data_IF_537429092618
#
_entry.id   IF_537429092618
#
_cell.length_a   1.000
_cell.length_b   1.000
_cell.length_c   1.000
_cell.angle_alpha   90.00
_cell.angle_beta   90.00
_cell.angle_gamma   90.00
#
_symmetry.space_group_name_H-M   'P 1'
#
loop_
_entity.id
_entity.type
_entity.pdbx_description
1 polymer ?
#
# COMPACT_ATOMS: atom_id res chain seq x y z
N UNK A 1 -4.18 14.99 -8.95
CA UNK A 1 -4.05 14.43 -7.78
C UNK A 1 -4.70 14.57 -5.95
N UNK A 2 -5.54 14.06 -5.70
CA UNK A 2 -5.82 14.04 -4.39
C UNK A 2 -4.92 13.29 -3.19
N UNK A 3 -4.42 13.88 -2.50
CA UNK A 3 -3.61 13.32 -1.38
C UNK A 3 -3.43 13.83 0.05
N UNK A 4 -3.31 13.05 0.97
CA UNK A 4 -2.72 13.49 2.33
C UNK A 4 -1.13 14.08 2.17
N UNK A 5 -1.11 14.58 2.62
CA UNK A 5 0.87 15.05 2.98
C UNK A 5 0.70 15.68 4.54
N UNK A 6 1.88 15.92 4.57
CA UNK A 6 2.19 16.97 5.63
C UNK A 6 3.04 18.82 5.25
N UNK A 7 2.95 19.86 5.71
CA UNK A 7 3.09 20.97 5.44
C UNK A 7 5.15 20.72 4.85
N UNK A 8 5.98 19.78 5.45
CA UNK A 8 7.44 19.65 4.76
C UNK A 8 7.32 19.00 3.54
N UNK A 9 6.08 17.90 3.71
CA UNK A 9 6.55 17.35 2.09
C UNK A 9 6.68 17.72 1.14
N UNK A 10 8.13 17.61 0.37
CA UNK A 10 8.02 18.06 -0.97
C UNK A 10 7.23 17.19 -2.09
N UNK A 11 6.02 17.30 -2.76
CA UNK A 11 5.52 16.69 -3.95
C UNK A 11 6.17 17.25 -5.17
N UNK A 12 6.41 16.33 -5.92
CA UNK A 12 6.89 16.26 -7.18
C UNK A 12 6.02 15.40 -8.38
N UNK A 13 5.22 16.26 -8.62
CA UNK A 13 4.48 16.01 -9.62
C UNK A 13 4.75 16.10 -11.27
N UNK A 14 4.43 15.61 -12.27
CA UNK A 14 5.07 15.63 -14.04
C UNK A 14 4.09 17.28 -14.19
N UNK A 15 4.86 17.73 -14.95
CA UNK A 15 4.05 18.99 -15.58
C UNK A 15 2.94 18.90 -15.91
N UNK A 16 1.51 19.92 -15.59
CA UNK A 16 0.21 19.57 -16.32
C UNK A 16 -0.89 18.90 -15.24
N UNK A 17 0.39 18.39 -14.40
CA UNK A 17 -0.28 17.62 -13.27
C UNK A 17 -1.23 18.39 -11.77
N UNK A 18 -2.49 18.90 -11.80
CA UNK A 18 -2.96 19.55 -10.84
C UNK A 18 -2.65 18.70 -9.31
N UNK A 19 -2.29 19.40 -8.51
CA UNK A 19 -2.66 18.65 -6.67
C UNK A 19 -3.46 19.38 -5.93
N UNK A 20 -4.14 18.67 -5.24
CA UNK A 20 -5.24 18.46 -4.09
C UNK A 20 -4.59 18.30 -2.52
N UNK A 21 -3.89 18.78 -2.44
CA UNK A 21 -3.43 18.79 -0.76
C UNK A 21 -4.14 18.34 0.63
N UNK A 22 -4.47 17.78 1.51
CA UNK A 22 -5.14 17.43 2.16
C UNK A 22 -3.99 17.44 3.59
N UNK A 23 -4.00 18.52 4.52
CA UNK A 23 -3.21 18.53 5.15
C UNK A 23 -2.76 18.09 6.55
N UNK A 24 -2.39 17.22 6.95
CA UNK A 24 -2.40 16.57 8.30
C UNK A 24 -1.74 17.44 9.24
N UNK A 25 -1.89 17.39 10.53
CA UNK A 25 -0.95 18.05 11.63
C UNK A 25 -1.29 19.31 10.98
N UNK A 26 -2.28 19.70 10.86
CA UNK A 26 -2.90 21.38 10.74
C UNK A 26 -3.95 21.53 11.79
N UNK A 27 -4.75 22.60 11.80
CA UNK A 27 -5.65 22.95 12.41
C UNK A 27 -7.05 22.10 12.40
N UNK A 28 -7.22 21.91 10.70
CA UNK A 28 -8.22 21.06 10.19
C UNK A 28 -8.41 19.45 10.59
N UNK A 29 -7.12 18.81 10.48
CA UNK A 29 -6.55 17.72 10.66
C UNK A 29 -5.52 17.37 11.81
N UNK A 30 -5.69 17.73 12.98
CA UNK A 30 -4.40 17.52 14.40
C UNK A 30 -3.66 16.78 14.16
N UNK A 31 -3.99 15.31 13.48
CA UNK A 31 -3.49 13.78 14.17
C UNK A 31 -2.68 13.94 12.40
N UNK A 32 -1.42 12.68 12.89
CA UNK A 32 -0.52 11.93 11.69
C UNK A 32 -1.68 11.17 10.76
N UNK A 33 -1.21 11.37 9.58
CA UNK A 33 -2.13 10.38 8.18
C UNK A 33 -2.32 9.25 8.78
N UNK A 34 -2.93 8.88 8.70
CA UNK A 34 -3.69 7.27 9.21
C UNK A 34 -2.96 6.25 8.26
N UNK A 35 -2.25 5.82 8.36
CA UNK A 35 -1.49 4.51 7.29
C UNK A 35 -2.60 3.38 6.98
N UNK A 36 -2.29 2.90 6.14
CA UNK A 36 -2.96 1.69 5.24
C UNK A 36 -2.41 -0.11 5.96
N UNK A 37 -1.17 0.43 6.73
CA UNK A 37 -0.77 -0.57 7.29
C UNK A 37 -0.23 -0.06 8.84
N UNK A 38 -0.54 -0.51 9.94
CA UNK A 38 -0.02 0.10 11.53
C UNK A 38 2.16 0.12 11.63
N UNK A 39 2.43 -0.69 10.74
CA UNK A 39 3.98 -0.15 10.54
C UNK A 39 4.08 0.79 9.03
N UNK A 40 4.17 2.38 9.48
CA UNK A 40 4.31 3.08 8.49
C UNK A 40 5.69 3.04 8.03
N UNK A 41 6.38 3.71 7.30
CA UNK A 41 8.45 4.16 7.44
C UNK A 41 8.37 5.60 8.33
N UNK A 42 6.95 6.61 8.25
CA UNK A 42 6.44 7.43 8.85
C UNK A 42 5.72 7.39 9.86
N UNK A 43 5.63 8.30 10.22
CA UNK A 43 4.89 8.40 11.90
C UNK A 43 2.98 8.78 11.30
N UNK A 44 2.41 7.39 11.69
CA UNK A 44 1.49 7.67 10.81
C UNK A 44 0.43 7.42 12.29
N UNK A 45 -0.98 7.79 11.91
CA UNK A 45 -1.72 7.09 12.85
C UNK A 45 -2.49 5.61 12.21
N UNK A 46 -2.81 4.82 13.57
CA UNK A 46 -3.24 3.69 13.03
C UNK A 46 -5.03 3.54 12.92
N UNK A 47 -5.38 3.37 12.06
CA UNK A 47 -7.03 3.62 11.71
C UNK A 47 -7.61 2.82 13.04
N UNK A 48 -7.02 1.75 13.93
CA UNK A 48 -8.03 1.14 15.03
C UNK A 48 -8.07 2.13 16.14
N UNK A 49 -6.94 2.98 16.00
CA UNK A 49 -6.96 4.02 16.89
C UNK A 49 -7.61 5.70 16.79
N UNK A 50 -8.54 5.71 15.40
CA UNK A 50 -8.89 6.75 15.29
C UNK A 50 -10.57 6.96 16.13
N UNK A 51 -10.46 8.06 17.02
CA UNK A 51 -11.57 8.24 17.88
C UNK A 51 -12.82 8.41 16.82
N UNK A 52 -14.10 8.73 17.51
CA UNK A 52 -15.15 9.42 16.75
C UNK A 52 -14.94 10.57 16.28
N UNK A 53 -14.31 11.46 17.07
CA UNK A 53 -13.98 12.72 16.33
C UNK A 53 -13.07 12.76 15.26
N UNK A 54 -11.69 12.31 15.72
CA UNK A 54 -10.74 11.97 14.56
C UNK A 54 -11.87 11.82 13.03
N UNK A 55 -12.48 10.49 13.38
CA UNK A 55 -13.24 10.10 12.30
C UNK A 55 -14.02 10.71 11.66
N UNK A 56 -14.78 11.41 12.44
CA UNK A 56 -15.90 12.73 11.11
C UNK A 56 -14.64 14.14 10.88
N UNK A 57 -14.54 14.51 11.99
CA UNK A 57 -12.98 15.32 11.46
C UNK A 57 -12.50 14.87 9.77
N UNK A 58 -12.12 14.07 9.79
CA UNK A 58 -11.29 13.27 8.68
C UNK A 58 -12.38 13.15 7.59
N UNK A 59 -13.39 12.36 7.73
CA UNK A 59 -14.77 12.14 6.60
C UNK A 59 -14.99 13.58 6.26
N UNK A 60 -15.09 14.68 7.11
CA UNK A 60 -15.40 15.57 6.64
C UNK A 60 -14.63 16.55 5.55
N UNK A 61 -13.47 16.42 5.98
CA UNK A 61 -12.41 17.25 5.62
C UNK A 61 -12.53 16.77 4.39
N UNK A 62 -11.99 15.25 4.03
CA UNK A 62 -11.87 14.57 2.65
C UNK A 62 -13.11 15.05 2.00
N UNK A 63 -14.30 15.04 2.26
CA UNK A 63 -15.65 15.43 1.58
C UNK A 63 -15.30 16.83 0.94
N UNK A 64 -14.98 17.67 1.60
CA UNK A 64 -14.57 18.51 1.33
C UNK A 64 -13.56 18.93 -0.14
N UNK A 65 -12.50 18.24 0.26
CA UNK A 65 -11.34 18.25 -0.64
C UNK A 65 -12.11 17.71 -1.71
N UNK A 66 -12.59 16.18 -1.99
CA UNK A 66 -12.71 15.70 -2.92
C UNK A 66 -14.17 16.66 -4.03
N UNK A 67 -15.00 17.23 -3.24
CA UNK A 67 -15.59 18.44 -3.92
C UNK A 67 -15.17 19.74 -4.87
N UNK A 68 -14.05 20.24 -4.03
CA UNK A 68 -13.36 21.11 -4.36
C UNK A 68 -12.91 20.60 -5.79
N UNK A 69 -11.71 19.27 -5.86
CA UNK A 69 -11.19 18.59 -6.70
C UNK A 69 -11.92 18.58 -7.81
N UNK A 70 -13.17 18.22 -7.25
CA UNK A 70 -14.14 17.60 -8.71
C UNK A 70 -14.46 18.69 -8.90
N UNK A 71 -14.91 19.51 -8.55
CA UNK A 71 -15.53 21.15 -8.75
C UNK A 71 -15.01 22.02 -9.93
N UNK A 72 -13.25 22.03 -9.45
CA UNK A 72 -12.39 22.71 -10.00
C UNK A 72 -11.45 22.11 -11.11
N UNK A 73 -10.92 20.55 -11.16
CA UNK A 73 -10.50 19.65 -12.10
C UNK A 73 -12.13 19.11 -13.68
N UNK A 74 -13.05 18.98 -13.12
CA UNK A 74 -13.91 18.22 -13.73
C UNK A 74 -13.45 17.20 -14.20
N UNK A 75 -13.28 16.20 -13.46
CA UNK A 75 -12.47 14.83 -14.25
C UNK A 75 -13.85 14.03 -14.87
N UNK A 76 -13.27 13.64 -16.07
CA UNK A 76 -14.10 12.92 -16.90
C UNK A 76 -14.25 11.46 -16.23
N UNK A 77 -13.14 11.09 -15.29
CA UNK A 77 -13.44 9.07 -14.26
C UNK A 77 -12.41 9.69 -13.54
N UNK A 78 -12.21 8.86 -12.50
CA UNK A 78 -11.56 8.88 -10.74
C UNK A 78 -10.88 7.89 -10.28
N UNK A 79 -9.49 7.49 -10.86
CA UNK A 79 -9.13 6.25 -10.24
C UNK A 79 -8.44 6.86 -8.58
N UNK A 80 -8.93 5.82 -7.77
CA UNK A 80 -8.41 5.46 -6.05
C UNK A 80 -7.62 4.38 -5.80
N UNK A 81 -7.16 4.97 -4.74
CA UNK A 81 -6.12 4.12 -4.34
C UNK A 81 -6.82 3.31 -3.35
N UNK A 82 -6.59 1.80 -3.21
CA UNK A 82 -6.88 1.12 -1.58
C UNK A 82 -8.82 1.05 -1.54
N UNK A 83 -9.17 0.60 -1.31
CA UNK A 83 -10.76 0.01 -1.37
C UNK A 83 -11.30 0.52 0.33
N UNK A 84 -11.19 1.28 0.39
CA UNK A 84 -11.08 1.66 2.01
C UNK A 84 -12.04 3.08 2.13
N UNK A 85 -11.64 3.86 3.35
CA UNK A 85 -12.13 5.09 3.60
C UNK A 85 -12.39 6.44 2.89
N UNK A 86 -11.20 6.78 1.88
CA UNK A 86 -11.01 7.62 1.22
C UNK A 86 -11.90 7.58 0.09
N UNK A 87 -11.88 6.07 -0.69
CA UNK A 87 -12.46 5.87 -2.40
C UNK A 87 -14.07 5.50 -1.74
N UNK A 88 -14.74 4.84 -0.54
CA UNK A 88 -15.71 5.28 0.06
C UNK A 88 -16.42 6.70 -0.08
N UNK A 89 -15.88 7.73 0.44
CA UNK A 89 -15.76 9.46 0.53
C UNK A 89 -15.94 9.40 -1.05
N UNK A 90 -15.23 9.11 -1.85
CA UNK A 90 -15.08 9.73 -3.53
C UNK A 90 -16.26 9.44 -3.33
N UNK A 91 -16.33 8.17 -3.77
CA UNK A 91 -18.03 7.22 -4.22
C UNK A 91 -19.16 8.34 -3.57
N UNK A 92 -19.12 8.25 -2.41
CA UNK A 92 -20.47 9.07 -1.80
C UNK A 92 -20.55 10.48 -2.21
N UNK A 93 -19.17 10.91 -2.51
CA UNK A 93 -19.45 13.17 -2.88
C UNK A 93 -20.04 12.72 -4.50
N UNK A 94 -19.49 11.66 -5.58
CA UNK A 94 -19.56 11.88 -6.47
C UNK A 94 -20.41 10.84 -7.26
N UNK A 95 -21.33 11.37 -7.73
CA UNK A 95 -22.49 10.20 -8.20
C UNK A 95 -22.45 9.63 -9.71
N UNK A 96 -22.01 11.46 -10.64
CA UNK A 96 -22.14 11.18 -12.22
C UNK A 96 -20.66 10.94 -13.04
N UNK A 97 -19.85 10.96 -12.00
CA UNK A 97 -18.63 10.37 -12.75
C UNK A 97 -18.71 9.29 -12.27
N UNK A 98 -17.66 8.02 -13.51
CA UNK A 98 -17.31 7.01 -13.19
C UNK A 98 -16.49 6.98 -11.90
N UNK A 99 -16.10 6.04 -10.99
CA UNK A 99 -15.29 5.95 -9.54
C UNK A 99 -14.87 4.33 -10.30
N UNK A 100 -13.80 4.28 -10.17
CA UNK A 100 -12.56 2.96 -10.21
C UNK A 100 -11.78 3.03 -8.86
N UNK A 101 -12.01 1.81 -8.47
CA UNK A 101 -10.76 1.23 -7.09
C UNK A 101 -9.92 0.98 -7.58
N UNK A 102 -8.81 0.40 -7.53
CA UNK A 102 -7.38 -0.12 -6.79
C UNK A 102 -7.56 -0.81 -5.62
N UNK A 103 -7.28 -1.93 -5.56
CA UNK A 103 -6.96 -3.25 -4.38
C UNK A 103 -5.41 -3.40 -4.19
N UNK A 104 -4.78 -2.87 -2.85
CA UNK A 104 -3.75 -2.68 -2.79
C UNK A 104 -3.80 -4.05 -1.30
N UNK A 105 -4.27 -5.08 -1.14
CA UNK A 105 -4.17 -5.68 0.08
C UNK A 105 -4.28 -5.35 1.28
N UNK A 106 -3.59 -4.03 1.79
CA UNK A 106 -3.57 -3.33 2.67
C UNK A 106 -4.78 -3.14 3.33
N UNK A 107 -5.81 -2.73 2.39
CA UNK A 107 -7.64 -2.48 2.55
C UNK A 107 -7.94 -3.44 3.03
N UNK A 108 -7.77 -4.39 2.58
CA UNK A 108 -8.78 -5.90 2.97
C UNK A 108 -8.39 -6.33 4.16
N UNK A 109 -6.64 -6.31 4.70
CA UNK A 109 -6.32 -6.21 6.03
C UNK A 109 -6.87 -5.27 6.88
N UNK A 110 -7.18 -3.98 6.75
CA UNK A 110 -7.59 -2.96 7.17
C UNK A 110 -9.61 -3.22 7.67
N UNK A 111 -10.00 -3.71 6.91
CA UNK A 111 -11.13 -4.95 6.78
C UNK A 111 -11.79 -5.58 7.22
N UNK A 112 -10.88 -6.64 7.48
CA UNK A 112 -10.44 -7.69 8.54
C UNK A 112 -10.25 -7.15 10.16
N UNK A 113 -9.36 -6.35 10.58
CA UNK A 113 -9.00 -5.95 11.56
C UNK A 113 -9.36 -5.08 12.45
N UNK A 114 -10.70 -4.16 11.92
CA UNK A 114 -11.59 -3.59 13.14
C UNK A 114 -12.89 -3.19 12.15
N UNK A 115 -13.44 -2.32 12.60
CA UNK A 115 -14.99 -2.33 12.10
C UNK A 115 -14.75 -0.78 11.86
N UNK A 116 -13.76 -0.03 11.55
CA UNK A 116 -13.67 1.73 11.66
C UNK A 116 -14.79 1.96 10.44
N UNK A 117 -16.11 2.76 10.65
CA UNK A 117 -17.08 3.21 9.13
C UNK A 117 -17.52 1.31 8.34
N UNK A 118 -17.26 0.62 8.64
CA UNK A 118 -17.25 -0.96 8.17
C UNK A 118 -18.60 -0.79 7.10
N UNK A 119 -19.84 -0.76 7.70
CA UNK A 119 -20.69 -0.52 6.90
C UNK A 119 -20.96 0.43 5.63
N UNK A 120 -20.90 1.63 5.68
CA UNK A 120 -20.43 2.86 4.99
C UNK A 120 -19.22 2.55 3.72
N UNK A 121 -18.37 1.69 4.28
CA UNK A 121 -17.04 1.70 3.03
C UNK A 121 -17.31 0.40 2.70
N UNK A 122 -18.45 -0.52 3.10
CA UNK A 122 -18.66 -1.58 2.23
C UNK A 122 -19.86 -1.12 0.98
N UNK A 123 -21.03 -0.43 2.01
CA UNK A 123 -22.32 0.14 1.09
C UNK A 123 -21.69 0.89 -0.46
N UNK A 124 -20.49 1.65 0.20
CA UNK A 124 -20.13 2.83 -0.89
C UNK A 124 -19.27 2.18 -2.02
N UNK A 125 -18.33 1.22 -1.58
CA UNK A 125 -17.01 0.32 -2.32
C UNK A 125 -18.20 -0.83 -3.19
N UNK A 126 -19.58 -1.48 -3.08
CA UNK A 126 -20.08 -1.84 -3.58
C UNK A 126 -20.57 -1.37 -4.88
N UNK A 127 -20.81 0.05 -4.92
CA UNK A 127 -21.48 1.28 -6.06
C UNK A 127 -20.35 1.59 -6.61
N UNK A 128 -18.89 1.46 -6.70
CA UNK A 128 -17.87 1.71 -7.76
C UNK A 128 -18.18 0.66 -8.68
N UNK A 129 -17.97 1.66 -9.83
CA UNK A 129 -17.89 1.54 -11.43
C UNK A 129 -16.98 0.34 -11.75
N UNK A 130 -16.29 0.05 -11.26
CA UNK A 130 -15.38 -0.83 -10.91
C UNK A 130 -14.01 -0.73 -10.12
N UNK A 131 -13.60 -2.39 -10.25
CA UNK A 131 -12.33 -2.87 -9.16
C UNK A 131 -11.44 -3.27 -9.55
N UNK A 132 -10.01 -3.03 -9.22
CA UNK A 132 -8.99 -3.82 -9.89
C UNK A 132 -8.37 -4.15 -8.77
N UNK A 133 -8.50 -5.84 -9.30
CA UNK A 133 -7.32 -6.44 -8.39
C UNK A 133 -5.98 -7.11 -8.87
N UNK A 134 -5.08 -7.57 -7.76
CA UNK A 134 -3.65 -7.86 -8.90
C UNK A 134 -3.46 -9.08 -9.51
N UNK A 135 -4.12 -9.67 -8.40
CA UNK A 135 -4.10 -11.48 -9.15
C UNK A 135 -5.76 -12.10 -8.33
N UNK A 136 -6.06 -13.29 -9.05
CA UNK A 136 -7.52 -14.03 -8.39
C UNK A 136 -7.70 -14.30 -7.34
N UNK A 137 -6.83 -14.59 -6.69
CA UNK A 137 -6.86 -14.94 -5.14
C UNK A 137 -7.46 -13.50 -4.29
N UNK A 138 -6.51 -12.38 -4.51
CA UNK A 138 -7.10 -10.69 -4.08
C UNK A 138 -8.86 -11.20 -4.74
N UNK A 139 -8.65 -11.71 -6.17
CA UNK A 139 -10.26 -10.79 -6.82
C UNK A 139 -11.47 -11.49 -5.94
N UNK A 140 -11.07 -12.53 -5.56
CA UNK A 140 -12.13 -13.86 -4.55
C UNK A 140 -12.36 -13.01 -2.94
N UNK A 141 -11.51 -12.37 -2.48
CA UNK A 141 -11.31 -11.73 -1.03
C UNK A 141 -11.97 -10.50 -1.51
N UNK A 142 -11.71 -9.64 -2.28
CA UNK A 142 -12.96 -8.34 -2.84
C UNK A 142 -14.42 -8.94 -2.51
N UNK A 143 -14.54 -9.94 -3.33
CA UNK A 143 -16.27 -10.23 -3.47
C UNK A 143 -16.57 -10.82 -2.20
N UNK A 144 -15.67 -11.15 -1.70
CA UNK A 144 -15.74 -11.62 -0.01
C UNK A 144 -16.26 -10.29 1.26
N UNK A 145 -15.40 -9.61 0.85
CA UNK A 145 -15.17 -8.64 2.11
C UNK A 145 -16.52 -7.74 1.25
N UNK A 146 -17.07 -6.97 0.08
CA UNK A 146 -17.69 -5.97 -0.26
C UNK A 146 -18.53 -6.43 -1.39
N UNK A 147 -20.11 -6.00 -1.23
CA UNK A 147 -21.23 -6.77 -1.90
C UNK A 147 -21.04 -6.12 -3.41
N UNK A 148 -20.12 -6.32 -4.00
CA UNK A 148 -20.27 -5.88 -5.42
C UNK A 148 -19.82 -6.87 -6.67
N UNK A 149 -20.54 -6.85 -7.63
CA UNK A 149 -20.77 -7.96 -8.64
C UNK A 149 -19.36 -8.51 -9.67
N UNK A 150 -19.39 -9.89 -9.31
CA UNK A 150 -17.50 -10.39 -10.03
C UNK A 150 -17.73 -9.61 -10.93
N UNK A 151 -18.47 -9.16 -12.03
CA UNK A 151 -18.49 -8.86 -13.62
C UNK A 151 -17.84 -7.53 -13.60
N UNK A 152 -17.83 -7.05 -12.41
CA UNK A 152 -16.91 -5.16 -12.03
C UNK A 152 -15.75 -5.31 -11.59
N UNK A 153 -15.15 -6.60 -11.05
CA UNK A 153 -14.11 -7.13 -10.68
C UNK A 153 -13.27 -7.46 -11.69
N UNK A 154 -12.11 -7.05 -12.38
CA UNK A 154 -11.17 -7.18 -12.67
C UNK A 154 -9.74 -7.32 -12.52
N UNK A 155 -9.11 -8.47 -13.09
CA UNK A 155 -7.62 -8.67 -12.75
C UNK A 155 -6.74 -7.53 -13.42
N UNK A 156 -6.38 -6.65 -13.34
CA UNK A 156 -4.99 -5.81 -13.68
C UNK A 156 -3.80 -6.35 -13.38
N UNK A 157 -3.36 -7.03 -12.78
CA UNK A 157 -1.99 -8.15 -12.31
C UNK A 157 -1.01 -6.39 -11.57
N UNK A 158 -0.02 -6.74 -11.21
CA UNK A 158 1.38 -5.71 -11.36
C UNK A 158 2.08 -5.50 -12.27
N UNK A 159 2.38 -4.32 -12.59
CA UNK A 159 2.69 -3.92 -13.10
C UNK A 159 4.25 -3.52 -13.27
N UNK A 160 5.70 -3.73 -13.78
CA UNK A 160 6.69 -2.90 -13.82
C UNK A 160 7.14 -2.21 -14.38
N UNK A 161 8.53 -1.56 -14.30
CA UNK A 161 9.23 -0.73 -15.57
C UNK A 161 10.51 -1.55 -16.26
N UNK A 162 9.78 -2.49 -17.71
CA UNK A 162 10.52 -3.37 -18.15
C UNK A 162 11.78 -2.15 -18.77
N UNK A 163 11.90 -1.32 -18.73
CA UNK A 163 13.18 -0.27 -19.26
C UNK A 163 14.27 -0.50 -17.93
N UNK A 164 13.82 -0.72 -16.56
CA UNK A 164 14.77 -0.59 -15.20
C UNK A 164 14.74 -2.07 -15.01
N UNK A 165 13.81 -2.89 -15.14
CA UNK A 165 13.75 -4.01 -14.79
C UNK A 165 13.98 -5.14 -15.93
N UNK A 166 14.86 -4.96 -16.29
CA UNK A 166 15.05 -6.50 -17.68
C UNK A 166 16.54 -7.50 -17.62
N UNK A 167 16.24 -8.54 -18.20
CA UNK A 167 16.99 -9.37 -18.27
C UNK A 167 18.56 -9.17 -19.20
N UNK A 168 19.56 -8.65 -18.93
CA UNK A 168 20.95 -8.10 -19.54
C UNK A 168 21.58 -9.68 -20.14
N UNK A 169 21.37 -10.55 -21.25
CA UNK A 169 22.30 -11.41 -21.61
C UNK A 169 21.94 -12.91 -20.72
N UNK A 170 22.67 -14.26 -21.32
CA UNK A 170 22.07 -14.69 -20.61
C UNK A 170 22.79 -15.20 -19.21
N UNK A 171 22.32 -16.00 -18.33
CA UNK A 171 22.71 -16.08 -17.21
C UNK A 171 24.08 -17.05 -16.97
N UNK A 172 25.05 -16.53 -16.61
CA UNK A 172 25.90 -17.76 -16.45
C UNK A 172 25.85 -18.57 -15.16
N UNK A 173 26.23 -19.56 -15.50
CA UNK A 173 26.00 -21.05 -14.42
C UNK A 173 27.31 -20.16 -12.74
N UNK A 174 26.72 -20.42 -12.08
CA UNK A 174 27.35 -19.34 -10.89
C UNK A 174 27.80 -20.24 -9.92
N UNK A 175 28.99 -20.59 -9.55
CA UNK A 175 29.23 -21.26 -8.23
C UNK A 175 30.11 -20.51 -7.66
N UNK A 176 29.68 -19.94 -6.50
CA UNK A 176 28.42 -20.31 -5.80
C UNK A 176 27.34 -19.81 -6.54
N UNK A 177 26.06 -20.38 -6.07
CA UNK A 177 24.80 -19.54 -6.26
C UNK A 177 24.43 -18.42 -5.63
N UNK A 178 24.26 -17.25 -6.32
CA UNK A 178 23.92 -16.52 -6.21
C UNK A 178 22.58 -15.83 -6.03
N UNK A 179 22.11 -15.55 -5.15
CA UNK A 179 20.51 -15.30 -4.15
C UNK A 179 20.88 -13.61 -4.00
N UNK A 180 19.57 -13.29 -4.31
CA UNK A 180 18.84 -11.62 -3.90
C UNK A 180 18.03 -11.68 -3.01
N UNK A 181 17.63 -10.80 -2.27
CA UNK A 181 16.35 -10.61 -1.46
C UNK A 181 16.40 -8.95 -1.99
N UNK A 182 15.37 -8.72 -2.54
CA UNK A 182 14.93 -7.08 -2.82
C UNK A 182 13.83 -7.35 -1.82
N UNK A 183 13.79 -5.59 -1.00
CA UNK A 183 12.61 -6.04 0.21
C UNK A 183 13.08 -5.37 1.47
N UNK A 184 12.22 -4.72 2.21
CA UNK A 184 12.48 -4.11 3.46
C UNK A 184 13.23 -5.72 4.23
N UNK A 185 14.18 -5.36 4.70
CA UNK A 185 15.31 -6.22 5.28
C UNK A 185 14.57 -5.82 7.19
N UNK A 186 13.68 -6.83 7.36
CA UNK A 186 13.10 -6.94 8.51
C UNK A 186 12.64 -8.85 8.84
N UNK A 187 12.21 -8.75 9.91
CA UNK A 187 12.09 -10.36 10.21
C UNK A 187 10.59 -10.52 9.72
N UNK A 188 9.51 -9.72 9.66
CA UNK A 188 8.26 -9.48 9.38
C UNK A 188 8.26 -10.45 7.64
N UNK A 189 9.72 -9.97 6.90
CA UNK A 189 9.78 -10.75 5.30
C UNK A 189 10.56 -11.66 5.18
N UNK A 190 10.70 -12.23 6.45
CA UNK A 190 11.59 -13.69 6.50
C UNK A 190 12.89 -13.43 6.41
N UNK A 191 13.52 -12.44 6.60
CA UNK A 191 14.85 -12.38 6.63
C UNK A 191 15.25 -13.11 7.28
N UNK A 192 15.20 -13.57 8.50
CA UNK A 192 15.96 -14.21 9.75
C UNK A 192 16.10 -15.71 9.05
N UNK A 193 14.83 -15.95 8.50
CA UNK A 193 14.54 -17.05 8.42
C UNK A 193 15.24 -17.82 7.30
N UNK A 194 15.35 -16.65 6.13
CA UNK A 194 16.14 -16.81 5.03
C UNK A 194 17.49 -17.45 5.07
N UNK A 195 18.06 -16.76 6.09
CA UNK A 195 19.63 -16.76 6.55
C UNK A 195 19.72 -18.20 7.26
N UNK A 196 18.79 -18.78 8.27
CA UNK A 196 18.31 -19.46 8.73
C UNK A 196 18.62 -20.63 7.69
N UNK A 197 18.19 -20.90 6.92
CA UNK A 197 17.85 -21.91 6.00
C UNK A 197 18.81 -21.90 4.95
N UNK A 198 19.42 -21.01 4.70
CA UNK A 198 20.87 -21.07 3.83
C UNK A 198 21.69 -21.69 4.71
N UNK A 199 22.40 -21.31 6.04
CA UNK A 199 23.56 -21.27 6.95
C UNK A 199 23.18 -23.54 7.14
N UNK A 200 21.52 -23.93 6.93
CA UNK A 200 21.47 -25.40 6.58
C UNK A 200 21.96 -25.75 5.35
N UNK A 201 21.61 -25.11 3.92
CA UNK A 201 22.16 -25.78 2.65
C UNK A 201 23.60 -25.78 2.85
N UNK A 202 24.13 -24.87 3.33
CA UNK A 202 25.72 -23.81 3.31
C UNK A 202 26.09 -25.48 4.50
N UNK A 203 26.28 -26.19 4.84
CA UNK A 203 26.39 -26.78 6.40
C UNK A 203 26.40 -28.44 4.98
N UNK A 204 25.60 -28.22 3.83
CA UNK A 204 25.83 -29.34 3.16
C UNK A 204 26.98 -29.23 1.58
N UNK A 205 27.37 -28.36 2.02
CA UNK A 205 28.66 -28.36 1.06
C UNK A 205 28.29 -27.86 0.00
N UNK A 206 27.10 -26.96 -0.42
CA UNK A 206 26.82 -26.05 -1.15
C UNK A 206 27.43 -24.64 -1.28
N UNK A 207 28.07 -23.91 -2.11
CA UNK A 207 28.55 -22.78 -2.63
C UNK A 207 27.12 -21.92 -3.02
N UNK A 208 26.97 -20.51 -1.71
CA UNK A 208 25.91 -20.02 -1.69
C UNK A 208 26.33 -18.32 -1.55
N UNK A 209 26.21 -17.57 -2.22
CA UNK A 209 25.97 -16.11 -1.85
C UNK A 209 24.67 -15.16 -1.70
N UNK A 210 24.79 -14.73 -0.96
CA UNK A 210 23.17 -13.78 -0.01
C UNK A 210 23.57 -12.54 -0.75
N UNK A 211 22.83 -11.56 -1.14
CA UNK A 211 22.95 -9.92 -1.60
C UNK A 211 21.47 -10.06 -0.99
N UNK A 212 21.23 -9.11 0.73
CA UNK A 212 20.03 -8.43 0.90
C UNK A 212 20.20 -6.79 0.71
N UNK A 213 19.37 -6.48 -0.38
CA UNK A 213 19.28 -5.23 -1.16
C UNK A 213 17.74 -4.93 -0.67
N UNK A 214 17.78 -3.30 0.11
CA UNK A 214 16.69 -3.21 0.63
C UNK A 214 16.72 -1.93 2.07
N UNK A 215 15.82 -1.08 2.32
CA UNK A 215 16.03 -0.41 3.27
C UNK A 215 15.79 -0.82 4.86
N UNK A 216 16.05 -0.38 5.80
CA UNK A 216 15.27 -0.81 6.94
C UNK A 216 14.34 0.11 7.84
N UNK A 217 13.81 -0.60 8.75
CA UNK A 217 12.26 0.20 9.45
C UNK A 217 13.03 0.59 10.92
N UNK A 218 13.76 0.07 11.19
CA UNK A 218 14.67 -0.19 13.01
C UNK A 218 15.90 -1.15 12.71
N UNK A 219 17.06 0.73 13.21
CA UNK A 219 18.33 0.42 13.36
C UNK A 219 18.70 -1.49 14.65
N UNK A 220 17.67 -1.66 15.56
CA UNK A 220 17.86 -2.77 16.22
C UNK A 220 17.69 -4.24 15.59
N UNK A 221 16.64 -3.96 14.72
CA UNK A 221 16.30 -5.34 13.65
C UNK A 221 17.24 -5.71 12.92
N UNK A 222 17.47 -4.64 12.33
CA UNK A 222 19.02 -4.51 11.10
C UNK A 222 19.92 -5.33 11.88
N UNK A 223 20.61 -4.77 12.78
CA UNK A 223 21.90 -5.13 13.73
C UNK A 223 21.16 -6.66 14.44
N UNK A 224 20.16 -6.62 14.51
CA UNK A 224 19.96 -8.26 14.88
C UNK A 224 20.06 -9.49 13.90
N UNK A 225 19.61 -8.88 12.25
CA UNK A 225 19.50 -9.62 11.04
C UNK A 225 21.36 -9.53 11.39
N UNK A 226 22.46 -8.06 11.03
CA UNK A 226 23.50 -8.62 10.85
C UNK A 226 24.12 -9.73 11.68
N UNK A 227 24.02 -9.63 12.94
CA UNK A 227 24.27 -10.86 14.22
C UNK A 227 23.86 -12.24 13.47
N UNK A 228 22.86 -12.29 13.26
CA UNK A 228 22.20 -13.62 12.82
C UNK A 228 23.33 -13.85 11.21
N UNK A 229 23.41 -12.94 10.49
CA UNK A 229 24.17 -13.45 8.94
C UNK A 229 25.77 -13.44 9.43
N UNK A 230 26.12 -12.90 10.54
CA UNK A 230 27.73 -13.12 10.89
C UNK A 230 27.75 -14.65 11.86
N UNK A 231 26.71 -14.88 12.22
CA UNK A 231 26.76 -16.60 12.84
C UNK A 231 26.58 -17.54 11.64
N UNK A 232 25.85 -17.11 10.65
CA UNK A 232 25.81 -18.44 9.88
C UNK A 232 27.24 -18.73 9.47
N UNK A 233 28.01 -19.67 9.13
CA UNK A 233 28.93 -19.72 8.50
C UNK A 233 29.13 -19.70 7.32
#
# INVERSE_FOLDING_TARGET
VLAGVYREDVVRLPEGVGFFPVLFRSEELPFAIPGMSDRMPYESTVYSDMDEGMTETYMKTFRRKIREAVESFQPDLILCHHLYLVTALTRDCVRDIPVFGFCHNTDLRQMRKHDLQREFICSRIGKLDGIFALHQEQKKEILKVYPVEESRVRIAGTGYNDRIFFRKGEKPAADPVRLVFAGKVSQEKGVASLLCSLGRVKAEGKGLQLTLAGGNGDEREVERIRSLADACP
#
